data_IF_162252636746
#
_entry.id   IF_162252636746
#
_cell.length_a   1.000
_cell.length_b   1.000
_cell.length_c   1.000
_cell.angle_alpha   90.00
_cell.angle_beta   90.00
_cell.angle_gamma   90.00
#
_symmetry.space_group_name_H-M   'P 1'
#
loop_
_entity.id
_entity.type
_entity.pdbx_description
1 polymer ?
#
# COMPACT_ATOMS: atom_id res chain seq x y z
N UNK A 1 7.49 48.60 9.16
CA UNK A 1 6.25 47.25 8.64
C UNK A 1 6.21 45.67 9.27
N UNK A 2 4.76 45.76 9.23
CA UNK A 2 4.73 44.54 10.50
C UNK A 2 4.88 43.40 9.84
N UNK A 3 5.91 42.84 10.10
CA UNK A 3 5.64 40.85 9.72
C UNK A 3 4.31 40.30 9.89
N UNK A 4 3.37 40.61 9.69
CA UNK A 4 2.19 39.53 9.95
C UNK A 4 2.53 38.35 9.44
N UNK A 5 2.60 37.07 10.30
CA UNK A 5 2.98 35.79 10.22
C UNK A 5 1.48 34.89 10.02
N UNK A 6 1.38 34.51 8.96
CA UNK A 6 0.14 33.68 9.07
C UNK A 6 0.20 32.48 9.55
N UNK A 7 -0.32 32.27 10.70
CA UNK A 7 -0.44 31.07 11.51
C UNK A 7 -0.87 29.89 11.42
N UNK A 8 -1.89 30.03 10.57
CA UNK A 8 -2.63 29.08 9.73
C UNK A 8 -1.91 28.41 8.57
N UNK A 9 -0.93 28.93 7.96
CA UNK A 9 0.09 28.52 7.04
C UNK A 9 1.32 27.46 7.82
N UNK A 10 1.36 28.24 8.83
CA UNK A 10 2.65 27.90 10.24
C UNK A 10 2.09 25.77 10.42
N UNK A 11 0.54 26.14 11.04
CA UNK A 11 0.51 24.77 11.40
C UNK A 11 0.33 24.06 10.28
N UNK A 12 -0.27 24.43 9.58
CA UNK A 12 -0.46 23.22 7.72
C UNK A 12 1.24 22.80 7.86
N UNK A 13 2.20 23.49 7.88
CA UNK A 13 3.60 23.25 7.47
C UNK A 13 4.18 22.01 8.43
N UNK A 14 3.94 22.35 9.22
CA UNK A 14 4.16 21.89 11.02
C UNK A 14 3.15 20.17 11.13
N UNK A 15 1.99 20.29 10.47
CA UNK A 15 1.61 18.80 10.35
C UNK A 15 2.01 18.29 9.41
N UNK A 16 2.13 18.84 8.50
CA UNK A 16 2.26 18.06 7.16
C UNK A 16 3.96 17.72 7.37
N UNK A 17 5.07 18.37 8.36
CA UNK A 17 6.34 17.52 8.53
C UNK A 17 6.13 16.53 9.52
N UNK A 18 5.02 16.24 10.33
CA UNK A 18 5.02 15.32 11.56
C UNK A 18 4.37 13.96 10.78
N UNK A 19 3.52 14.38 9.46
CA UNK A 19 3.21 13.07 8.96
C UNK A 19 4.18 12.68 8.23
N UNK A 20 5.27 13.28 7.75
CA UNK A 20 6.32 12.99 7.19
C UNK A 20 6.95 12.30 8.12
N UNK A 21 7.82 12.88 9.20
CA UNK A 21 8.13 12.05 10.38
C UNK A 21 8.10 10.69 10.30
N UNK A 22 6.29 10.27 10.61
CA UNK A 22 5.59 9.28 11.21
C UNK A 22 5.70 8.51 9.56
N UNK A 23 5.58 8.88 8.36
CA UNK A 23 5.77 8.02 7.26
C UNK A 23 6.87 7.31 7.32
N UNK A 24 8.10 8.21 7.83
CA UNK A 24 9.32 7.74 7.35
C UNK A 24 9.54 6.55 8.64
N UNK A 25 9.56 6.79 10.34
CA UNK A 25 9.09 5.48 11.33
C UNK A 25 8.33 4.72 10.62
N UNK A 26 7.08 4.54 10.37
CA UNK A 26 6.33 3.72 9.84
C UNK A 26 7.71 2.90 8.56
N UNK A 27 7.62 3.49 7.81
CA UNK A 27 8.51 2.73 6.58
C UNK A 27 9.94 2.23 6.91
N UNK A 28 10.57 2.30 8.27
CA UNK A 28 12.04 2.25 9.06
C UNK A 28 11.62 0.76 10.09
N UNK A 29 10.18 1.15 10.90
CA UNK A 29 9.86 -0.25 11.36
C UNK A 29 8.89 -1.09 10.19
N UNK A 30 8.21 -1.12 9.35
CA UNK A 30 7.67 -2.08 8.77
C UNK A 30 8.49 -2.22 7.78
N UNK A 31 9.28 -1.88 7.22
CA UNK A 31 10.42 -2.38 5.94
C UNK A 31 9.62 -1.92 4.65
N UNK A 32 8.76 -1.73 4.64
CA UNK A 32 7.69 -1.29 3.38
C UNK A 32 6.69 -0.61 3.74
N UNK A 33 6.94 0.32 2.79
CA UNK A 33 5.90 1.32 2.71
C UNK A 33 4.15 1.16 2.46
N UNK A 34 3.65 2.28 2.24
CA UNK A 34 2.01 1.86 2.01
C UNK A 34 2.01 1.61 0.59
N UNK A 35 2.99 2.43 -0.27
CA UNK A 35 3.24 2.42 -1.38
C UNK A 35 3.98 1.72 -2.23
N UNK A 36 4.93 1.00 -1.55
CA UNK A 36 5.34 -0.17 -1.99
C UNK A 36 4.63 -1.69 -1.39
N UNK A 37 3.53 -1.50 -0.68
CA UNK A 37 2.45 -2.74 -0.05
C UNK A 37 1.29 -2.74 -1.28
N UNK A 38 1.10 -1.10 -1.90
CA UNK A 38 -0.24 -1.40 -3.17
C UNK A 38 0.06 -1.97 -4.18
N UNK A 39 1.93 -1.45 -4.74
CA UNK A 39 2.40 -2.10 -5.90
C UNK A 39 2.57 -3.64 -5.72
N UNK A 40 2.93 -4.15 -4.83
CA UNK A 40 3.08 -5.62 -4.80
C UNK A 40 1.88 -6.16 -4.30
N UNK A 41 0.86 -5.78 -3.59
CA UNK A 41 -0.66 -5.86 -4.04
C UNK A 41 -1.08 -5.94 -5.36
N UNK A 42 -0.80 -5.33 -6.25
CA UNK A 42 -1.63 -4.76 -7.60
C UNK A 42 -0.19 -6.20 -8.69
N UNK A 43 0.61 -6.44 -8.41
CA UNK A 43 1.50 -7.54 -8.86
C UNK A 43 0.82 -8.94 -8.83
N UNK A 44 0.40 -8.78 -7.14
CA UNK A 44 -0.02 -10.18 -6.97
C UNK A 44 -0.92 -10.58 -7.25
N UNK A 45 -1.98 -9.10 -7.26
CA UNK A 45 -3.60 -9.83 -7.78
C UNK A 45 -3.83 -9.92 -9.69
N UNK A 46 -2.65 -9.07 -10.04
CA UNK A 46 -1.97 -9.59 -11.59
C UNK A 46 -1.82 -10.79 -11.91
N UNK A 47 -0.83 -10.95 -11.04
CA UNK A 47 -0.13 -12.36 -11.25
C UNK A 47 -1.42 -13.91 -10.89
N UNK A 48 -2.10 -13.63 -9.91
CA UNK A 48 -3.28 -14.51 -9.38
C UNK A 48 -3.91 -14.56 -10.57
N UNK A 49 -4.64 -12.92 -11.06
CA UNK A 49 -5.44 -13.25 -12.48
C UNK A 49 -5.09 -13.77 -13.37
N UNK A 50 -3.57 -13.68 -13.85
CA UNK A 50 -2.76 -14.36 -14.99
C UNK A 50 -2.81 -16.01 -14.98
N UNK A 51 -2.46 -16.44 -13.69
CA UNK A 51 -2.93 -17.92 -13.28
C UNK A 51 -3.83 -18.55 -13.53
N UNK A 52 -5.12 -17.85 -13.01
CA UNK A 52 -6.33 -18.02 -13.00
C UNK A 52 -7.17 -18.49 -14.39
N UNK A 53 -6.47 -17.18 -15.24
CA UNK A 53 -7.02 -17.00 -16.59
C UNK A 53 -6.03 -18.58 -17.42
N UNK A 54 -5.01 -19.21 -16.77
CA UNK A 54 -4.36 -19.99 -17.51
C UNK A 54 -5.21 -21.41 -16.97
N UNK A 55 -5.50 -21.58 -16.00
CA UNK A 55 -6.20 -22.76 -14.94
C UNK A 55 -7.35 -23.22 -16.32
N UNK A 56 -6.80 -24.27 -17.03
CA UNK A 56 -7.81 -24.72 -17.34
C UNK A 56 -8.47 -25.73 -16.69
N UNK A 57 -9.87 -25.60 -16.26
CA UNK A 57 -10.51 -26.65 -15.71
C UNK A 57 -9.88 -28.16 -15.88
N UNK A 58 -9.10 -28.76 -15.26
CA UNK A 58 -9.18 -30.11 -14.94
C UNK A 58 -10.44 -30.51 -14.55
N UNK A 59 -11.15 -31.70 -15.48
CA UNK A 59 -12.10 -31.98 -15.28
C UNK A 59 -12.62 -32.33 -13.39
N UNK A 60 -12.69 -32.05 -12.96
CA UNK A 60 -12.78 -32.53 -11.60
C UNK A 60 -13.48 -34.20 -11.18
N UNK A 61 -11.63 -34.78 -10.85
CA UNK A 61 -11.50 -35.73 -10.56
C UNK A 61 -12.37 -35.96 -9.27
N UNK A 62 -13.49 -37.03 -10.08
CA UNK A 62 -14.13 -37.38 -8.83
C UNK A 62 -13.52 -37.77 -7.37
N UNK A 63 -13.85 -37.42 -6.43
CA UNK A 63 -13.42 -37.85 -5.34
C UNK A 63 -13.24 -39.43 -4.87
N UNK A 64 -12.49 -40.52 -4.90
CA UNK A 64 -13.13 -41.99 -4.39
C UNK A 64 -13.29 -42.39 -3.16
N UNK A 65 -14.71 -42.32 -2.97
CA UNK A 65 -15.42 -42.69 -2.05
C UNK A 65 -15.06 -44.10 -1.79
N UNK A 66 -14.38 -43.94 -0.11
CA UNK A 66 -13.80 -45.43 0.21
C UNK A 66 -14.24 -45.07 1.93
#
# INVERSE_FOLDING_TARGET
>A
MSNVINLNRFRKDRARADRRAQADENAARHGRSKAEKQREAAEAAKSARDLDGHRRDAPADPKPET
#
